data_IF_923934542006
#
_entry.id   IF_923934542006
#
_cell.length_a   1.000
_cell.length_b   1.000
_cell.length_c   1.000
_cell.angle_alpha   90.00
_cell.angle_beta   90.00
_cell.angle_gamma   90.00
#
_symmetry.space_group_name_H-M   'P 1'
#
loop_
_entity.id
_entity.type
_entity.pdbx_description
1 polymer ?
#
# COMPACT_ATOMS: atom_id res chain seq x y z
N UNK A 1 -9.41 -11.55 -11.77
CA UNK A 1 -9.66 -10.04 -12.08
C UNK A 1 -8.66 -9.47 -11.44
N UNK A 2 -7.74 -8.77 -11.32
CA UNK A 2 -6.83 -7.98 -10.67
C UNK A 2 -7.47 -6.78 -10.60
N UNK A 3 -7.16 -6.53 -8.94
CA UNK A 3 -8.21 -5.64 -8.04
C UNK A 3 -7.72 -3.84 -9.26
N UNK A 4 -8.85 -3.04 -9.26
CA UNK A 4 -8.86 -1.77 -10.04
C UNK A 4 -8.19 -1.02 -9.19
N UNK A 5 -8.13 -1.07 -8.03
CA UNK A 5 -7.39 -0.11 -7.25
C UNK A 5 -5.12 -0.08 -7.65
N UNK A 6 -5.12 -0.95 -7.71
CA UNK A 6 -3.55 -1.52 -8.21
C UNK A 6 -3.29 -0.98 -9.78
N UNK A 7 -4.34 -0.28 -10.60
CA UNK A 7 -4.22 0.00 -11.50
C UNK A 7 -4.30 1.64 -11.15
N UNK A 8 -5.23 2.47 -10.16
CA UNK A 8 -5.03 3.51 -10.12
C UNK A 8 -4.06 3.80 -8.89
N UNK A 9 -3.48 3.27 -8.40
CA UNK A 9 -2.39 3.06 -7.73
C UNK A 9 -1.07 3.65 -8.51
N UNK A 10 -0.87 2.76 -9.66
CA UNK A 10 0.09 3.00 -10.66
C UNK A 10 0.14 4.06 -11.33
N UNK A 11 -1.31 4.42 -11.70
CA UNK A 11 -1.39 5.85 -12.13
C UNK A 11 -0.94 6.75 -11.81
N UNK A 12 -1.32 6.68 -10.05
CA UNK A 12 -0.74 7.64 -9.28
C UNK A 12 0.58 8.03 -9.29
N UNK A 13 0.80 6.96 -8.70
CA UNK A 13 2.42 6.90 -8.94
C UNK A 13 3.00 7.37 -10.66
N UNK A 14 2.52 7.04 -11.50
CA UNK A 14 3.30 8.09 -12.70
C UNK A 14 3.04 9.15 -12.69
N UNK A 15 1.90 9.92 -12.51
CA UNK A 15 1.56 11.38 -12.23
C UNK A 15 2.27 12.11 -11.38
N UNK A 16 2.90 11.19 -10.56
CA UNK A 16 3.20 12.19 -9.17
C UNK A 16 4.67 12.02 -9.25
N UNK A 17 5.26 13.37 -8.73
CA UNK A 17 6.61 13.43 -8.82
C UNK A 17 6.94 14.07 -7.67
N UNK A 18 8.31 13.99 -7.33
CA UNK A 18 8.90 14.52 -6.04
C UNK A 18 8.71 15.82 -5.59
N UNK A 19 8.40 16.77 -6.83
CA UNK A 19 7.85 18.04 -6.15
C UNK A 19 6.94 17.91 -5.42
N UNK A 20 6.25 16.88 -4.98
CA UNK A 20 5.14 16.77 -4.00
C UNK A 20 5.91 16.30 -2.76
N UNK A 21 5.18 16.91 -1.48
CA UNK A 21 5.26 16.67 0.05
C UNK A 21 5.31 15.22 0.28
N UNK A 22 6.34 14.58 0.71
CA UNK A 22 6.27 12.87 0.80
C UNK A 22 4.99 12.78 1.55
N UNK A 23 4.29 13.74 3.08
CA UNK A 23 3.19 13.43 3.10
C UNK A 23 1.84 13.23 2.13
N UNK A 24 1.74 14.29 1.48
CA UNK A 24 0.53 14.21 0.32
C UNK A 24 0.51 13.17 -0.15
N UNK A 25 1.70 12.91 -1.12
CA UNK A 25 1.82 11.82 -1.46
C UNK A 25 1.14 10.29 -1.22
N UNK A 26 1.57 10.16 0.33
CA UNK A 26 0.94 9.23 0.89
C UNK A 26 -0.50 9.18 0.94
N UNK A 27 -0.83 10.67 1.69
CA UNK A 27 -2.75 10.41 1.50
C UNK A 27 -3.36 10.26 0.74
N UNK A 28 -2.51 10.51 -0.55
CA UNK A 28 -3.28 10.34 -1.99
C UNK A 28 -3.13 8.94 -1.99
N UNK A 29 -2.26 8.27 -1.76
CA UNK A 29 -1.92 7.04 -2.07
C UNK A 29 -2.99 5.86 -0.87
N UNK A 30 -2.82 6.45 -0.01
CA UNK A 30 -3.97 6.01 1.06
C UNK A 30 -5.60 6.09 0.62
N UNK A 31 -5.61 7.20 0.22
CA UNK A 31 -7.19 6.98 -0.08
C UNK A 31 -7.23 6.36 -1.45
N UNK A 32 -6.50 6.29 -2.31
CA UNK A 32 -6.68 5.22 -3.36
C UNK A 32 -6.46 3.64 -2.95
N UNK A 33 -5.51 3.51 -1.88
CA UNK A 33 -5.83 1.86 -1.54
C UNK A 33 -6.85 1.72 -0.30
N UNK A 34 -7.07 2.63 0.26
CA UNK A 34 -8.12 2.04 1.20
C UNK A 34 -7.64 1.21 2.12
N UNK A 35 -8.74 -0.09 2.52
CA UNK A 35 -8.71 -1.35 2.69
C UNK A 35 -7.86 -2.13 1.69
N UNK A 36 -7.16 -1.70 0.72
CA UNK A 36 -5.91 -2.36 -0.10
C UNK A 36 -4.98 -3.22 0.71
N UNK A 37 -4.36 -2.25 1.62
CA UNK A 37 -3.09 -3.16 2.52
C UNK A 37 -3.81 -4.29 3.37
N UNK A 38 -5.51 -3.91 4.16
CA UNK A 38 -5.49 -4.71 5.02
C UNK A 38 -5.97 -6.42 4.15
N UNK A 39 -6.39 -6.12 3.01
CA UNK A 39 -6.49 -7.36 1.92
C UNK A 39 -5.69 -7.96 1.58
N UNK A 40 -4.41 -7.18 1.06
CA UNK A 40 -2.86 -7.63 0.82
C UNK A 40 -2.29 -8.89 1.60
N UNK A 41 -2.68 -7.82 2.86
CA UNK A 41 -1.58 -8.85 4.32
C UNK A 41 -2.75 -9.53 4.83
N UNK A 42 -4.34 -10.15 4.14
CA UNK A 42 -5.05 -10.90 5.28
C UNK A 42 -4.45 -12.45 4.56
N UNK A 43 -5.14 -13.28 5.41
CA UNK A 43 -4.60 -14.87 5.57
C UNK A 43 -5.01 -15.79 4.00
N UNK A 44 -5.90 -15.43 3.81
CA UNK A 44 -6.42 -16.26 2.39
C UNK A 44 -5.93 -15.12 1.25
N UNK A 45 -5.62 -14.04 1.03
CA UNK A 45 -5.18 -13.45 -0.12
C UNK A 45 -4.58 -14.62 -1.04
N UNK A 46 -4.97 -14.02 -2.43
CA UNK A 46 -4.84 -14.28 -3.19
C UNK A 46 -3.04 -13.91 -3.54
N UNK A 47 -2.27 -14.59 -3.84
CA UNK A 47 -0.63 -14.50 -3.87
C UNK A 47 -0.45 -13.21 -4.89
N UNK A 48 -1.23 -13.03 -6.34
CA UNK A 48 -0.92 -12.13 -7.17
C UNK A 48 -1.32 -10.74 -6.73
N UNK A 49 -2.18 -10.55 -6.24
CA UNK A 49 -2.69 -9.74 -6.08
C UNK A 49 -1.52 -8.93 -4.42
N UNK A 50 -1.13 -9.81 -3.60
CA UNK A 50 0.07 -9.20 -2.51
C UNK A 50 1.14 -9.30 -3.55
N UNK A 51 1.71 -10.18 -4.67
CA UNK A 51 2.92 -9.72 -5.15
C UNK A 51 2.79 -8.21 -6.23
N UNK A 52 1.36 -7.97 -7.18
CA UNK A 52 1.42 -6.62 -7.51
C UNK A 52 1.56 -5.16 -6.41
N UNK A 53 1.24 -5.35 -5.27
CA UNK A 53 0.97 -4.32 -4.31
C UNK A 53 2.36 -4.75 -3.96
N UNK A 54 2.96 -5.29 -3.73
CA UNK A 54 4.49 -5.42 -2.99
C UNK A 54 5.24 -4.41 -4.40
N UNK A 55 5.16 -4.70 -5.66
CA UNK A 55 5.55 -4.59 -6.92
C UNK A 55 5.95 -2.95 -6.90
N UNK A 56 4.32 -2.45 -6.27
CA UNK A 56 4.01 -0.85 -6.21
C UNK A 56 5.03 -0.08 -5.43
N UNK A 57 4.71 -1.02 -4.30
CA UNK A 57 5.77 -0.01 -3.07
C UNK A 57 7.58 -0.31 -3.54
N UNK A 58 7.55 -1.32 -4.23
CA UNK A 58 9.49 -0.84 -4.48
C UNK A 58 9.30 0.30 -5.48
N UNK A 59 8.76 -0.38 -6.26
CA UNK A 59 8.50 1.07 -7.45
C UNK A 59 8.40 2.38 -6.95
N UNK A 60 7.64 2.74 -6.37
CA UNK A 60 7.60 3.81 -5.21
C UNK A 60 8.85 4.15 -4.37
N UNK A 61 9.93 2.91 -4.41
CA UNK A 61 10.89 3.09 -3.27
C UNK A 61 12.09 4.29 -4.50
N UNK A 62 11.95 2.91 -5.33
CA UNK A 62 13.24 3.11 -6.77
C UNK A 62 13.16 4.70 -6.55
N UNK A 63 11.56 5.31 -6.84
CA UNK A 63 10.93 6.68 -6.94
C UNK A 63 11.66 8.05 -6.39
N UNK A 64 12.21 7.09 -5.44
CA UNK A 64 12.49 7.75 -3.90
C UNK A 64 11.70 8.25 -3.12
N UNK A 65 10.56 7.07 -3.12
CA UNK A 65 9.62 7.75 -1.85
C UNK A 65 9.97 6.83 -0.75
N UNK A 66 9.95 7.27 0.36
CA UNK A 66 10.45 6.48 1.19
C UNK A 66 8.87 5.71 2.11
N UNK A 67 8.76 4.60 1.80
CA UNK A 67 7.70 3.43 1.92
C UNK A 67 7.52 3.53 3.47
N UNK A 68 6.10 3.86 3.63
CA UNK A 68 6.00 3.51 5.66
C UNK A 68 5.45 2.08 5.88
N UNK A 69 6.54 2.36 6.97
CA UNK A 69 6.59 0.14 7.42
C UNK A 69 4.83 -0.33 7.54
N UNK A 70 3.80 0.61 7.59
CA UNK A 70 2.94 0.07 7.31
C UNK A 70 2.19 -0.30 6.48
N UNK A 71 2.49 -0.32 5.26
CA UNK A 71 2.48 -0.56 3.98
C UNK A 71 3.04 -1.73 3.83
N UNK A 72 3.79 -2.47 4.15
CA UNK A 72 5.12 -3.50 4.29
C UNK A 72 4.52 -4.46 5.13
N UNK A 73 3.92 -4.96 6.14
CA UNK A 73 3.26 -5.19 6.73
C UNK A 73 1.40 -5.63 7.44
N UNK A 74 0.96 -6.97 7.72
CA UNK A 74 -0.26 -6.33 7.94
C UNK A 74 -0.34 -5.73 9.27
N UNK A 75 -1.66 -4.58 8.56
CA UNK A 75 -1.90 -3.59 9.63
C UNK A 75 -2.26 -4.21 11.17
N UNK A 76 -1.19 -4.00 12.05
CA UNK A 76 -1.43 -4.49 13.51
C UNK A 76 -2.87 -4.09 13.99
N UNK A 77 -3.83 -5.02 13.61
CA UNK A 77 -4.85 -4.87 14.51
C UNK A 77 -4.70 -5.17 15.72
N UNK A 78 -5.23 -3.97 16.51
CA UNK A 78 -5.27 -3.86 18.01
C UNK A 78 -4.51 -5.50 18.44
N UNK A 79 -3.86 -5.56 18.56
CA UNK A 79 -3.40 -6.72 19.75
C UNK A 79 -4.11 -6.63 21.20
N UNK A 80 -5.60 -6.12 21.21
CA UNK A 80 -5.77 -6.31 22.34
C UNK A 80 -6.28 -7.93 22.31
N UNK A 81 -5.19 -8.34 22.68
CA UNK A 81 -5.31 -9.68 23.54
C UNK A 81 -5.26 -9.90 25.11
N UNK A 82 -6.30 -9.20 25.75
CA UNK A 82 -6.75 -9.28 26.92
C UNK A 82 -6.32 -10.43 27.77
N UNK A 83 -4.64 -10.43 28.14
CA UNK A 83 -4.49 -11.64 29.33
C UNK A 83 -4.73 -11.35 30.25
N UNK A 84 -5.92 -12.23 31.03
CA UNK A 84 -6.11 -12.03 32.40
C UNK A 84 -5.73 -12.01 33.67
#
# INVERSE_FOLDING_TARGET
MTDPRLRELSNYLTQTDRSVPHAVFWVGWANIAGDLCEHVWAADVAPELREAYTELLAEADERGWMVPLDQCQPCAGSSTDQLD
#
